data_IF_554835221302
#
_entry.id   IF_554835221302
#
_cell.length_a   1.000
_cell.length_b   1.000
_cell.length_c   1.000
_cell.angle_alpha   90.00
_cell.angle_beta   90.00
_cell.angle_gamma   90.00
#
_symmetry.space_group_name_H-M   'P 1'
#
loop_
_entity.id
_entity.type
_entity.pdbx_description
1 polymer ?
#
# COMPACT_ATOMS: atom_id res chain seq x y z
N UNK A 1 27.05 55.38 -22.55
CA UNK A 1 26.41 54.13 -22.81
C UNK A 1 26.98 52.67 -22.84
N UNK A 2 27.04 52.14 -21.50
CA UNK A 2 27.53 50.50 -21.43
C UNK A 2 26.42 50.24 -20.57
N UNK A 3 25.67 48.94 -21.06
CA UNK A 3 24.36 48.28 -20.73
C UNK A 3 25.03 46.61 -20.39
N UNK A 4 25.51 46.73 -19.01
CA UNK A 4 25.44 45.59 -18.38
C UNK A 4 24.22 44.76 -18.32
N UNK A 5 24.37 43.62 -18.77
CA UNK A 5 23.49 43.02 -18.77
C UNK A 5 23.26 41.96 -17.80
N UNK A 6 22.75 41.86 -16.28
CA UNK A 6 22.96 40.80 -15.39
C UNK A 6 22.34 39.41 -15.89
N UNK A 7 22.42 38.69 -16.05
CA UNK A 7 21.67 37.39 -16.47
C UNK A 7 21.82 36.61 -15.00
N UNK A 8 19.98 36.40 -14.31
CA UNK A 8 19.70 35.58 -13.27
C UNK A 8 20.00 34.25 -13.99
N UNK A 9 20.65 33.41 -13.45
CA UNK A 9 20.61 31.95 -13.35
C UNK A 9 19.91 31.67 -12.71
N UNK A 10 17.98 31.27 -13.19
CA UNK A 10 17.48 30.53 -12.31
C UNK A 10 17.67 28.89 -12.32
N UNK A 11 18.40 28.58 -11.32
CA UNK A 11 18.72 27.25 -11.33
C UNK A 11 17.05 26.18 -10.30
N UNK A 12 16.34 25.64 -11.68
CA UNK A 12 15.30 24.74 -11.02
C UNK A 12 16.09 23.75 -10.43
N UNK A 13 15.80 23.42 -9.13
CA UNK A 13 16.23 22.63 -8.37
C UNK A 13 15.13 21.77 -8.87
N UNK A 14 15.40 20.27 -9.63
CA UNK A 14 14.74 19.22 -9.80
C UNK A 14 15.30 18.48 -8.80
N UNK A 15 14.22 18.57 -7.51
CA UNK A 15 14.32 17.54 -6.58
C UNK A 15 14.60 16.50 -7.21
N UNK A 16 15.11 15.30 -7.67
CA UNK A 16 15.10 13.85 -8.17
C UNK A 16 14.79 13.05 -6.92
N UNK A 17 13.50 13.22 -6.84
CA UNK A 17 12.68 11.95 -6.18
C UNK A 17 13.12 10.40 -6.59
N UNK A 18 14.46 10.10 -6.03
CA UNK A 18 14.58 8.55 -6.34
C UNK A 18 13.32 7.32 -5.52
N UNK A 19 13.35 6.60 -7.22
CA UNK A 19 11.99 6.08 -6.54
C UNK A 19 12.09 5.13 -5.92
N UNK A 20 11.79 4.88 -4.52
CA UNK A 20 12.00 3.47 -3.61
C UNK A 20 12.23 2.34 -4.41
N UNK A 21 13.60 1.59 -4.12
CA UNK A 21 13.63 0.25 -4.07
C UNK A 21 12.82 -0.73 -3.20
N UNK A 22 11.67 -1.55 -3.87
CA UNK A 22 10.61 -1.93 -3.04
C UNK A 22 11.13 -3.29 -3.01
N UNK A 23 12.06 -4.40 -3.41
CA UNK A 23 12.72 -5.25 -3.03
C UNK A 23 13.67 -5.05 -1.96
N UNK A 24 14.62 -4.14 -1.95
CA UNK A 24 15.56 -3.62 -1.34
C UNK A 24 14.86 -3.54 0.15
N UNK A 25 13.83 -2.42 -0.16
CA UNK A 25 12.98 -2.67 0.90
C UNK A 25 12.83 -3.84 1.86
N UNK A 26 11.81 -4.47 1.09
CA UNK A 26 11.78 -5.98 1.49
C UNK A 26 12.50 -6.47 2.23
N UNK A 27 14.25 -6.99 1.87
CA UNK A 27 15.17 -7.24 2.46
C UNK A 27 15.89 -6.85 3.72
N UNK A 28 15.69 -5.08 3.82
CA UNK A 28 15.81 -4.37 5.04
C UNK A 28 14.66 -5.45 5.95
N UNK A 29 13.48 -5.50 5.83
CA UNK A 29 12.61 -5.81 6.67
C UNK A 29 12.34 -7.36 7.11
N UNK A 30 13.02 -7.78 6.30
CA UNK A 30 13.47 -8.86 6.89
C UNK A 30 14.67 -9.67 7.85
N UNK A 31 15.60 -8.27 7.85
CA UNK A 31 16.92 -8.35 8.26
C UNK A 31 16.68 -8.29 9.92
N UNK A 32 17.43 -8.27 10.56
CA UNK A 32 17.46 -8.90 12.55
C UNK A 32 17.72 -7.40 12.77
N UNK A 33 18.39 -6.04 12.30
CA UNK A 33 18.48 -4.90 12.66
C UNK A 33 17.29 -3.93 12.43
N UNK A 34 16.23 -3.79 14.21
CA UNK A 34 14.99 -3.06 14.41
C UNK A 34 15.07 -1.66 13.77
N UNK A 35 16.35 -0.45 13.63
CA UNK A 35 16.31 0.18 13.47
C UNK A 35 16.45 0.61 11.93
N UNK A 36 16.81 -0.09 10.87
CA UNK A 36 16.74 0.08 9.43
C UNK A 36 15.50 -0.42 9.25
N UNK A 37 14.87 -1.87 9.95
CA UNK A 37 13.44 -2.18 9.17
C UNK A 37 12.90 -0.95 10.14
N UNK A 38 12.95 -0.44 10.90
CA UNK A 38 11.65 0.93 11.35
C UNK A 38 11.99 1.81 10.16
N UNK A 39 13.14 2.63 9.54
CA UNK A 39 13.68 3.39 8.39
C UNK A 39 12.42 2.87 7.41
N UNK A 40 13.31 1.58 6.88
CA UNK A 40 12.44 1.08 5.42
C UNK A 40 11.04 1.14 5.31
N UNK A 41 10.35 0.57 6.87
CA UNK A 41 9.24 1.38 6.93
C UNK A 41 8.69 3.10 6.63
N UNK A 42 9.33 3.66 7.10
CA UNK A 42 9.02 5.05 7.49
C UNK A 42 9.45 5.79 5.23
N UNK A 43 10.54 5.16 5.04
CA UNK A 43 10.74 5.47 3.37
C UNK A 43 9.45 5.31 2.83
N UNK A 44 9.31 3.52 2.67
CA UNK A 44 8.39 2.99 1.70
C UNK A 44 6.76 3.83 2.47
N UNK A 45 6.41 4.38 3.33
CA UNK A 45 5.48 5.03 3.51
C UNK A 45 5.32 6.54 2.93
N UNK A 46 6.89 7.53 3.20
CA UNK A 46 6.97 8.49 2.68
C UNK A 46 6.62 8.60 0.89
N UNK A 47 7.63 7.70 0.26
CA UNK A 47 7.42 7.02 -1.04
C UNK A 47 5.71 6.92 -1.50
N UNK A 48 4.49 6.27 -1.03
CA UNK A 48 3.56 6.53 -1.25
C UNK A 48 2.85 7.83 -0.66
N UNK A 49 3.01 8.28 0.16
CA UNK A 49 2.45 9.49 0.18
C UNK A 49 2.95 10.72 -1.12
N UNK A 50 3.72 10.17 -0.99
CA UNK A 50 4.66 11.47 -2.29
C UNK A 50 3.91 10.85 -3.32
N UNK A 51 3.65 9.36 -4.06
CA UNK A 51 3.13 9.34 -4.83
C UNK A 51 1.54 9.59 -5.13
N UNK A 52 1.16 9.78 -3.71
CA UNK A 52 -0.12 10.18 -3.83
C UNK A 52 -0.46 11.11 -3.58
N UNK A 53 0.46 12.31 -3.66
CA UNK A 53 0.31 13.91 -3.23
C UNK A 53 -0.78 14.32 -4.42
N UNK A 54 -1.75 15.92 -4.21
CA UNK A 54 -2.33 15.53 -5.43
C UNK A 54 -1.77 16.35 -7.18
N UNK A 55 -0.68 16.55 -6.95
CA UNK A 55 0.67 16.55 -8.11
C UNK A 55 1.46 15.76 -8.91
N UNK A 56 1.37 14.48 -8.03
CA UNK A 56 2.16 13.06 -8.18
C UNK A 56 1.55 12.87 -9.75
N UNK A 57 2.13 11.89 -10.42
CA UNK A 57 2.03 11.27 -11.54
C UNK A 57 1.21 9.78 -11.23
N UNK A 58 0.38 9.73 -11.90
CA UNK A 58 -0.76 8.59 -11.46
C UNK A 58 0.25 7.10 -11.51
N UNK A 59 0.74 7.37 -12.44
CA UNK A 59 1.84 5.97 -13.16
C UNK A 59 2.60 5.65 -11.82
N UNK A 60 3.29 6.61 -11.16
CA UNK A 60 4.37 6.47 -9.74
C UNK A 60 4.10 5.73 -9.24
N UNK A 61 2.78 6.22 -8.22
CA UNK A 61 1.41 5.72 -7.44
C UNK A 61 0.99 3.68 -7.99
N UNK A 62 0.94 3.67 -9.24
CA UNK A 62 0.14 2.22 -9.69
C UNK A 62 1.99 1.53 -9.99
N UNK A 63 3.24 2.06 -10.39
CA UNK A 63 3.98 1.02 -10.16
C UNK A 63 4.31 0.78 -8.67
N UNK A 64 4.67 1.77 -7.85
CA UNK A 64 5.38 1.29 -6.64
C UNK A 64 4.34 0.31 -6.09
N UNK A 65 2.62 0.42 -6.12
CA UNK A 65 1.27 -0.64 -5.40
C UNK A 65 2.24 -1.82 -5.94
N UNK A 66 1.97 -2.18 -7.65
CA UNK A 66 2.59 -2.98 -7.98
C UNK A 66 3.79 -3.97 -7.55
N UNK A 67 4.82 -3.35 -7.13
CA UNK A 67 5.78 -3.78 -6.84
C UNK A 67 5.66 -3.98 -5.59
N UNK A 68 4.91 -3.32 -4.52
CA UNK A 68 4.56 -3.98 -3.19
C UNK A 68 3.86 -5.10 -3.16
N UNK A 69 2.99 -5.53 -4.33
CA UNK A 69 1.90 -6.80 -4.24
C UNK A 69 3.01 -7.83 -4.68
N UNK A 70 3.78 -7.40 -5.62
CA UNK A 70 4.57 -8.48 -6.30
C UNK A 70 5.67 -9.43 -4.96
N UNK A 71 5.89 -8.50 -3.56
CA UNK A 71 6.69 -9.04 -2.53
C UNK A 71 5.58 -9.26 -1.49
N UNK A 72 4.24 -9.07 -1.24
CA UNK A 72 3.87 -10.04 -0.42
C UNK A 72 4.04 -11.31 -0.02
N UNK A 73 4.07 -12.38 -0.70
CA UNK A 73 4.72 -13.23 -0.77
C UNK A 73 6.08 -14.16 -0.99
N UNK A 74 6.62 -12.76 -0.75
CA UNK A 74 8.69 -12.76 -0.99
C UNK A 74 8.63 -14.08 0.54
N UNK A 75 9.53 -14.89 -0.24
CA UNK A 75 10.68 -15.76 0.70
C UNK A 75 11.69 -14.98 1.49
N UNK A 76 11.29 -15.66 2.96
CA UNK A 76 12.21 -15.24 4.32
C UNK A 76 11.51 -13.09 4.42
N UNK A 77 10.73 -12.65 3.92
CA UNK A 77 9.65 -12.24 4.62
C UNK A 77 8.80 -12.19 6.18
N UNK A 78 9.34 -11.97 6.89
CA UNK A 78 8.92 -12.46 8.44
C UNK A 78 7.13 -11.50 8.11
N UNK A 79 6.24 -12.22 9.04
CA UNK A 79 4.72 -11.70 9.17
C UNK A 79 4.68 -10.35 9.48
N UNK A 80 5.43 -9.32 10.49
CA UNK A 80 5.69 -8.51 10.58
C UNK A 80 5.80 -7.26 9.44
N UNK A 81 6.79 -8.04 8.24
CA UNK A 81 7.23 -7.16 6.77
C UNK A 81 5.99 -7.68 6.06
N UNK A 82 5.20 -9.13 6.22
CA UNK A 82 3.85 -9.05 5.31
C UNK A 82 2.89 -8.02 5.65
N UNK A 83 1.93 -7.93 7.05
CA UNK A 83 1.43 -6.89 7.65
C UNK A 83 1.76 -5.52 7.44
N UNK A 84 3.16 -5.28 6.84
CA UNK A 84 3.26 -3.96 6.92
C UNK A 84 3.10 -3.36 5.23
N UNK A 85 3.36 -4.38 4.51
CA UNK A 85 2.88 -4.03 2.82
C UNK A 85 1.33 -4.18 2.52
N UNK A 86 0.82 -5.19 3.52
CA UNK A 86 -0.83 -5.05 3.40
C UNK A 86 -1.08 -3.38 4.11
N UNK A 87 -0.61 -2.98 4.79
CA UNK A 87 -0.95 -1.88 5.94
C UNK A 87 -0.80 -0.40 4.79
N UNK A 88 0.10 -0.61 3.56
CA UNK A 88 0.43 0.10 2.48
C UNK A 88 -0.88 -0.07 1.40
N UNK A 89 -1.39 -0.80 1.11
CA UNK A 89 -2.40 -0.89 0.71
C UNK A 89 -3.59 -0.63 1.27
N UNK A 90 -3.84 -0.96 2.37
CA UNK A 90 -4.90 -0.11 3.56
C UNK A 90 -4.78 1.16 3.21
N UNK A 91 -3.48 1.99 3.42
CA UNK A 91 -3.90 3.14 3.21
C UNK A 91 -3.80 4.03 1.74
N UNK A 92 -3.28 3.44 0.47
CA UNK A 92 -2.96 3.82 -0.42
C UNK A 92 -3.28 3.11 -1.83
N UNK A 93 -3.97 1.86 -1.68
CA UNK A 93 -4.10 0.85 -2.75
C UNK A 93 -5.38 1.80 -3.34
N UNK A 94 -5.84 1.10 -4.37
CA UNK A 94 -6.55 1.24 -5.66
C UNK A 94 -7.12 -0.01 -5.70
N UNK A 95 -8.09 0.05 -6.95
CA UNK A 95 -8.28 -1.68 -7.11
C UNK A 95 -7.69 -2.66 -7.30
N UNK A 96 -6.28 -2.36 -7.88
CA UNK A 96 -5.53 -3.31 -7.94
C UNK A 96 -4.80 -3.75 -6.54
N UNK A 97 -4.71 -2.85 -5.63
CA UNK A 97 -4.36 -3.12 -3.93
C UNK A 97 -6.02 -4.09 -3.57
N UNK A 98 -7.19 -3.97 -4.05
CA UNK A 98 -8.42 -4.94 -3.63
C UNK A 98 -8.45 -6.14 -4.61
N UNK A 99 -7.57 -5.89 -5.33
CA UNK A 99 -7.44 -7.74 -5.82
C UNK A 99 -6.63 -8.18 -4.94
N UNK A 100 -5.28 -7.60 -4.98
CA UNK A 100 -4.84 -8.49 -4.07
C UNK A 100 -5.21 -8.46 -2.48
N UNK A 101 -5.66 -7.86 -1.84
CA UNK A 101 -6.30 -8.02 -0.72
C UNK A 101 -7.31 -9.58 -0.59
N UNK A 102 -7.86 -9.23 -1.95
CA UNK A 102 -9.21 -10.16 -1.86
C UNK A 102 -8.64 -11.66 -2.00
N UNK A 103 -7.62 -11.70 -3.00
CA UNK A 103 -6.69 -12.92 -2.71
C UNK A 103 -6.40 -13.24 -0.91
N UNK A 104 -5.55 -12.80 -0.63
CA UNK A 104 -5.11 -12.71 0.86
C UNK A 104 -5.95 -13.37 2.22
N UNK A 105 -7.41 -12.77 1.33
CA UNK A 105 -8.41 -13.16 2.74
C UNK A 105 -8.15 -15.06 2.37
N UNK A 106 -7.75 -15.81 1.41
CA UNK A 106 -7.57 -17.06 1.87
C UNK A 106 -6.04 -17.84 2.53
N UNK A 107 -5.53 -16.59 2.98
CA UNK A 107 -4.32 -16.88 3.65
C UNK A 107 -4.46 -17.77 4.68
N UNK A 108 -3.41 -18.75 5.26
CA UNK A 108 -3.60 -19.85 6.61
C UNK A 108 -3.28 -18.27 7.54
N UNK A 109 -2.70 -17.67 7.68
CA UNK A 109 -2.28 -16.56 8.40
C UNK A 109 -3.24 -15.95 9.14
N UNK A 110 -4.06 -16.06 10.03
CA UNK A 110 -5.60 -15.19 10.36
C UNK A 110 -5.06 -14.35 10.80
N UNK A 111 -3.98 -13.33 10.66
CA UNK A 111 -3.37 -11.98 11.13
C UNK A 111 -3.42 -11.05 9.76
N UNK A 112 -3.09 -12.11 8.60
CA UNK A 112 -2.82 -11.50 7.01
C UNK A 112 -4.45 -11.44 6.90
N UNK A 113 -5.42 -12.62 7.18
CA UNK A 113 -6.58 -12.40 6.46
C UNK A 113 -7.37 -11.29 6.97
N UNK A 114 -7.11 -10.81 8.37
CA UNK A 114 -7.73 -9.77 8.99
C UNK A 114 -6.95 -8.64 8.38
N UNK A 115 -5.87 -8.13 8.24
CA UNK A 115 -5.33 -7.04 7.78
C UNK A 115 -5.79 -6.69 6.28
N UNK A 116 -6.28 -8.00 5.49
CA UNK A 116 -6.42 -7.89 4.56
C UNK A 116 -7.89 -7.69 4.37
N UNK A 117 -9.13 -7.99 4.84
CA UNK A 117 -10.53 -7.58 5.37
C UNK A 117 -9.88 -5.55 5.83
N UNK A 118 -9.16 -5.48 7.03
CA UNK A 118 -9.52 -4.24 6.79
C UNK A 118 -8.70 -3.23 5.81
N UNK A 119 -8.08 -3.85 4.56
CA UNK A 119 -7.25 -3.08 3.38
C UNK A 119 -8.78 -2.81 2.63
N UNK A 120 -9.51 -3.96 2.54
CA UNK A 120 -10.81 -3.68 1.82
C UNK A 120 -11.91 -2.99 2.09
N UNK A 121 -11.82 -2.21 3.68
CA UNK A 121 -12.99 -1.59 4.07
C UNK A 121 -12.23 -0.26 3.70
N UNK A 122 -11.27 -0.21 3.69
CA UNK A 122 -10.36 1.29 3.67
C UNK A 122 -10.28 1.10 2.23
N UNK A 123 -10.08 0.55 1.21
CA UNK A 123 -9.80 0.68 -0.42
C UNK A 123 -11.13 1.61 -0.68
N UNK A 124 -10.61 2.40 -1.40
CA UNK A 124 -11.81 3.14 -2.22
C UNK A 124 -12.29 2.06 -3.13
N UNK A 125 -13.88 2.76 -3.68
CA UNK A 125 -14.70 2.24 -5.34
C UNK A 125 -15.20 0.83 -5.17
N UNK A 126 -16.49 0.84 -5.82
CA UNK A 126 -16.91 -0.42 -5.80
C UNK A 126 -16.61 -2.15 -5.82
N UNK A 127 -15.38 -2.00 -5.81
CA UNK A 127 -14.42 -3.06 -6.01
C UNK A 127 -14.52 -4.31 -4.92
N UNK A 128 -13.95 -2.83 -3.82
CA UNK A 128 -13.50 -3.64 -2.76
C UNK A 128 -14.70 -3.77 -2.11
N UNK A 129 -15.62 -3.52 -2.06
CA UNK A 129 -17.01 -3.72 -1.54
C UNK A 129 -17.48 -4.62 -2.14
N UNK A 130 -17.77 -5.22 -3.21
CA UNK A 130 -17.94 -6.28 -4.17
C UNK A 130 -17.55 -7.31 -3.52
N UNK A 131 -16.18 -7.48 -3.21
CA UNK A 131 -15.12 -8.40 -2.62
C UNK A 131 -15.40 -8.92 -1.15
N UNK A 132 -16.16 -7.86 -0.38
CA UNK A 132 -16.74 -8.04 1.06
C UNK A 132 -17.73 -8.71 0.95
N UNK A 133 -18.53 -8.05 -0.02
CA UNK A 133 -20.39 -8.88 -0.28
C UNK A 133 -19.49 -10.46 -0.84
N UNK A 134 -18.64 -10.59 -1.63
CA UNK A 134 -18.52 -12.08 -2.23
C UNK A 134 -17.56 -12.74 -0.71
N UNK A 135 -16.80 -12.50 0.08
CA UNK A 135 -16.58 -13.27 1.21
C UNK A 135 -17.16 -13.60 2.12
N UNK A 136 -17.94 -12.26 2.57
CA UNK A 136 -19.61 -12.41 3.37
C UNK A 136 -20.43 -13.97 2.79
N UNK A 137 -20.40 -13.90 1.51
CA UNK A 137 -21.44 -15.19 1.01
C UNK A 137 -20.35 -16.74 1.15
N UNK A 138 -19.36 -16.49 0.73
CA UNK A 138 -18.38 -17.72 0.35
C UNK A 138 -17.68 -17.62 1.84
N UNK A 139 -17.03 -17.40 2.55
CA UNK A 139 -16.49 -17.31 4.02
C UNK A 139 -17.28 -18.32 4.69
N UNK A 140 -16.57 -18.76 5.53
CA UNK A 140 -16.68 -19.80 7.36
C UNK A 140 -17.92 -19.25 7.56
N UNK A 141 -18.56 -19.86 8.28
CA UNK A 141 -19.58 -19.31 9.37
C UNK A 141 -18.80 -18.15 10.13
N UNK A 142 -17.97 -18.82 10.67
CA UNK A 142 -17.20 -18.13 11.86
C UNK A 142 -16.64 -16.66 11.51
N UNK A 143 -16.64 -16.69 10.55
CA UNK A 143 -15.75 -14.93 9.87
C UNK A 143 -17.29 -14.59 9.38
N UNK A 144 -17.84 -14.66 9.07
CA UNK A 144 -19.09 -13.90 8.38
C UNK A 144 -19.74 -12.59 9.59
N UNK A 145 -19.44 -12.49 10.75
CA UNK A 145 -19.27 -11.44 11.69
C UNK A 145 -18.37 -10.25 11.25
N UNK A 146 -17.29 -10.76 10.98
CA UNK A 146 -16.30 -9.81 11.23
C UNK A 146 -16.10 -9.36 9.48
N UNK A 147 -16.96 -9.93 8.38
CA UNK A 147 -17.21 -9.29 7.16
C UNK A 147 -18.70 -8.08 7.25
N UNK A 148 -19.50 -8.77 8.05
CA UNK A 148 -20.71 -7.78 8.21
C UNK A 148 -20.18 -6.66 9.18
N UNK A 149 -19.35 -6.80 9.94
CA UNK A 149 -18.58 -5.80 10.55
C UNK A 149 -17.94 -4.69 9.44
N UNK A 150 -17.30 -5.16 8.32
CA UNK A 150 -16.79 -4.70 7.34
C UNK A 150 -17.22 -3.95 6.63
N UNK A 151 -18.29 -4.36 6.70
CA UNK A 151 -19.35 -3.65 5.44
C UNK A 151 -19.90 -2.41 6.21
N UNK A 152 -20.57 -2.67 7.38
CA UNK A 152 -21.32 -1.98 8.31
C UNK A 152 -20.21 -0.56 8.04
N UNK A 153 -18.69 -0.78 8.63
CA UNK A 153 -17.66 0.19 9.08
C UNK A 153 -17.45 0.59 7.58
N UNK A 154 -17.50 0.00 6.50
CA UNK A 154 -17.35 1.16 4.92
C UNK A 154 -18.30 2.26 4.74
N UNK A 155 -20.39 1.90 5.52
CA UNK A 155 -21.23 2.10 4.91
C UNK A 155 -22.16 2.17 3.92
N UNK A 156 -21.38 0.19 3.65
CA UNK A 156 -22.44 -0.31 2.50
C UNK A 156 -23.52 -0.22 3.24
N UNK A 157 -24.62 0.55 3.02
CA UNK A 157 -25.90 0.96 3.64
C UNK A 157 -26.97 0.98 2.55
N UNK A 158 -27.51 -0.34 1.61
CA UNK A 158 -28.82 -0.38 1.04
C UNK A 158 -28.79 0.17 -0.17
#
# INVERSE_FOLDING_TARGET
MKKTVLSLFAACAASLVFAVDVPSVVNTLGGDDYAARMQARLDLKQAFAEATAPSAVAAERLALEADVIAQLGAEGLPLSGRLYLIRMLELFGTDTGADAAYALLGDSEPNVRDSARRALVAIAGAKAEAYLLTALTRGSEADRAAYMDALATRGAVD
#
